data_IF_903307519185
#
_entry.id   IF_903307519185
#
_cell.length_a   1.000
_cell.length_b   1.000
_cell.length_c   1.000
_cell.angle_alpha   90.00
_cell.angle_beta   90.00
_cell.angle_gamma   90.00
#
_symmetry.space_group_name_H-M   'P 1'
#
loop_
_entity.id
_entity.type
_entity.pdbx_description
1 polymer ?
#
# COMPACT_ATOMS: atom_id res chain seq x y z
N UNK A 1 -7.36 -8.67 23.28
CA UNK A 1 -6.73 -8.44 22.06
C UNK A 1 -7.86 -7.55 21.17
N UNK A 2 -7.01 -6.67 20.21
CA UNK A 2 -7.52 -5.87 19.36
C UNK A 2 -8.76 -5.93 18.43
N UNK A 3 -9.72 -5.82 17.96
CA UNK A 3 -10.59 -6.13 16.49
C UNK A 3 -10.07 -5.53 15.84
N UNK A 4 -10.55 -6.07 14.23
CA UNK A 4 -9.95 -5.25 13.08
C UNK A 4 -9.74 -3.73 12.88
N UNK A 5 -10.60 -3.20 13.34
CA UNK A 5 -10.96 -1.57 13.27
C UNK A 5 -9.70 -1.03 13.81
N UNK A 6 -9.87 -1.83 15.00
CA UNK A 6 -8.85 -1.22 16.49
C UNK A 6 -7.39 -1.21 15.96
N UNK A 7 -7.33 -2.61 14.77
CA UNK A 7 -5.95 -3.08 14.50
C UNK A 7 -5.49 -1.85 13.13
N UNK A 8 -6.44 -1.62 12.21
CA UNK A 8 -5.82 -0.79 10.99
C UNK A 8 -6.19 0.66 11.71
N UNK A 9 -6.37 1.28 12.75
CA UNK A 9 -6.16 2.39 13.54
C UNK A 9 -5.07 2.31 14.15
N UNK A 10 -4.47 1.57 14.67
CA UNK A 10 -3.38 1.27 15.09
C UNK A 10 -1.37 1.74 14.48
N UNK A 11 -2.56 0.69 13.09
CA UNK A 11 -1.10 0.34 11.71
C UNK A 11 -1.40 2.73 11.75
N UNK A 12 -2.57 3.06 11.27
CA UNK A 12 -2.45 4.37 10.92
C UNK A 12 -1.97 5.29 11.27
N UNK A 13 -1.41 4.82 12.97
CA UNK A 13 -1.25 5.95 13.95
C UNK A 13 0.81 5.87 14.36
N UNK A 14 0.39 4.94 14.29
CA UNK A 14 1.73 4.29 14.63
C UNK A 14 2.71 3.84 13.06
N UNK A 15 2.79 3.52 11.98
CA UNK A 15 3.48 3.30 11.14
C UNK A 15 4.33 4.51 10.11
N UNK A 16 3.57 6.15 10.76
CA UNK A 16 4.72 7.16 10.20
C UNK A 16 5.87 6.96 11.23
N UNK A 17 5.68 6.77 12.63
CA UNK A 17 7.09 6.64 13.24
C UNK A 17 7.84 6.10 12.72
N UNK A 18 8.00 4.81 12.24
CA UNK A 18 8.86 3.68 11.84
C UNK A 18 9.52 4.41 9.61
N UNK A 19 8.79 5.13 9.59
CA UNK A 19 8.96 5.28 7.55
C UNK A 19 9.86 7.07 7.76
N UNK A 20 10.95 6.75 6.79
CA UNK A 20 11.75 8.43 6.77
C UNK A 20 11.18 9.23 6.75
N UNK A 21 11.92 10.80 7.36
CA UNK A 21 11.30 12.02 7.17
C UNK A 21 10.64 12.31 5.81
N UNK A 22 11.20 11.31 4.37
CA UNK A 22 9.89 11.64 3.57
C UNK A 22 8.81 11.88 3.79
N UNK A 23 8.44 10.71 4.23
CA UNK A 23 7.03 10.19 4.71
C UNK A 23 5.82 11.42 6.05
N UNK A 24 6.49 11.84 6.48
CA UNK A 24 6.55 13.04 7.57
C UNK A 24 4.52 13.87 7.09
N UNK A 25 4.50 14.05 6.00
CA UNK A 25 2.81 14.59 5.06
C UNK A 25 2.68 13.13 4.45
N UNK A 26 3.11 11.91 4.80
CA UNK A 26 2.35 10.91 3.61
C UNK A 26 0.62 11.14 4.14
N UNK A 27 0.06 10.66 3.10
CA UNK A 27 -1.65 10.18 3.43
C UNK A 27 -1.96 8.56 3.66
N UNK A 28 -1.92 8.32 4.66
CA UNK A 28 -2.44 6.65 4.89
C UNK A 28 -4.03 6.90 4.41
N UNK A 29 -4.15 5.52 3.25
CA UNK A 29 -5.53 5.44 3.29
C UNK A 29 -6.01 3.77 3.59
N UNK A 30 -6.80 2.91 3.69
CA UNK A 30 -7.36 2.27 3.62
C UNK A 30 -8.25 1.38 2.09
N UNK A 31 -8.15 0.82 1.63
CA UNK A 31 -8.95 0.65 0.61
C UNK A 31 -9.47 -0.90 0.26
N UNK A 32 -10.87 -1.66 0.30
CA UNK A 32 -11.51 -2.49 0.29
C UNK A 32 -11.41 -2.69 -1.21
N UNK A 33 -10.84 -3.94 -1.44
CA UNK A 33 -10.68 -4.38 -2.78
C UNK A 33 -11.43 -5.88 -3.09
N UNK A 34 -12.47 -5.96 -3.86
CA UNK A 34 -12.63 -7.43 -4.48
C UNK A 34 -11.79 -8.18 -5.41
N UNK A 35 -10.84 -9.04 -5.21
CA UNK A 35 -10.03 -10.32 -6.13
C UNK A 35 -10.45 -11.30 -6.10
N UNK A 36 -9.97 -11.70 -7.71
CA UNK A 36 -11.02 -13.02 -8.04
C UNK A 36 -11.70 -14.30 -7.26
N UNK A 37 -12.97 -13.98 -7.15
CA UNK A 37 -13.80 -15.23 -6.82
C UNK A 37 -14.52 -14.45 -5.36
N UNK A 38 -15.20 -13.28 -5.35
CA UNK A 38 -15.44 -12.28 -4.14
C UNK A 38 -14.84 -12.58 -2.71
N UNK A 39 -13.14 -12.71 -3.19
CA UNK A 39 -12.08 -12.05 -1.94
C UNK A 39 -12.26 -10.77 -1.04
N UNK A 40 -13.07 -10.30 -0.53
CA UNK A 40 -12.82 -9.40 0.13
C UNK A 40 -11.66 -9.19 0.91
N UNK A 41 -10.31 -7.97 0.46
CA UNK A 41 -9.12 -7.80 1.25
C UNK A 41 -9.30 -6.14 1.08
N UNK A 42 -8.57 -6.06 2.74
CA UNK A 42 -8.03 -4.56 2.78
C UNK A 42 -6.63 -4.08 2.13
N UNK A 43 -6.22 -3.37 1.25
CA UNK A 43 -5.16 -2.82 1.39
C UNK A 43 -5.10 -1.51 2.07
N UNK A 44 -3.97 -1.21 2.83
CA UNK A 44 -2.80 -0.08 3.31
C UNK A 44 -2.32 0.56 1.97
N UNK A 45 -2.60 2.14 1.79
CA UNK A 45 -1.41 2.71 1.05
C UNK A 45 -1.10 3.93 2.04
N UNK A 46 0.32 3.79 1.23
CA UNK A 46 0.93 5.26 2.30
C UNK A 46 1.73 5.93 0.96
N UNK A 47 0.93 7.28 1.01
CA UNK A 47 1.58 8.55 -0.35
C UNK A 47 2.35 9.11 0.23
N UNK A 48 3.25 9.82 -0.26
CA UNK A 48 4.07 10.90 -0.19
C UNK A 48 3.10 11.85 -0.37
N UNK A 49 3.08 13.42 0.09
CA UNK A 49 2.87 14.62 -1.33
C UNK A 49 2.90 14.57 -2.60
N UNK A 50 2.30 14.54 -3.55
CA UNK A 50 2.46 14.70 -5.16
C UNK A 50 2.91 13.11 -5.92
N UNK A 51 3.06 12.28 -4.68
CA UNK A 51 3.03 10.70 -5.19
C UNK A 51 1.40 10.10 -5.71
N UNK A 52 1.48 9.72 -6.93
CA UNK A 52 0.25 9.45 -7.38
C UNK A 52 0.05 7.97 -7.55
N UNK A 53 1.26 7.08 -7.80
CA UNK A 53 1.15 5.81 -7.66
C UNK A 53 1.63 5.43 -6.69
N UNK A 54 1.00 4.54 -5.84
CA UNK A 54 1.66 3.74 -4.77
C UNK A 54 1.47 2.30 -4.42
N UNK A 55 2.35 1.83 -3.73
CA UNK A 55 1.96 -0.26 -3.80
C UNK A 55 0.66 0.37 -2.45
N UNK A 56 -0.32 -1.14 -2.97
CA UNK A 56 -1.27 -1.16 -1.87
C UNK A 56 -1.39 -2.54 -1.60
N UNK A 57 -0.47 -2.51 -0.02
CA UNK A 57 0.14 -3.26 0.64
C UNK A 57 -1.38 -4.13 1.02
N UNK A 58 -1.10 -5.31 1.17
CA UNK A 58 -2.44 -6.15 1.72
C UNK A 58 -2.49 -6.75 3.58
N UNK A 59 -3.76 -6.49 4.31
CA UNK A 59 -3.23 -6.54 5.39
C UNK A 59 -3.77 -7.31 5.74
N UNK A 60 -4.50 -8.62 5.18
CA UNK A 60 -5.26 -9.82 5.76
C UNK A 60 -3.54 -11.33 6.60
N UNK A 61 -2.69 -11.04 5.77
CA UNK A 61 -1.91 -12.29 6.38
C UNK A 61 -0.90 -11.23 7.76
N UNK A 62 -0.76 -9.88 7.70
CA UNK A 62 -0.52 -9.78 8.87
C UNK A 62 -1.63 -8.86 10.02
N UNK A 63 -2.77 -9.50 9.90
CA UNK A 63 -3.50 -9.38 10.45
C UNK A 63 -4.14 -10.77 11.47
N UNK A 64 -3.72 -12.25 10.30
CA UNK A 64 -3.63 -13.47 10.65
C UNK A 64 -2.36 -13.72 11.74
N UNK A 65 -1.32 -12.84 11.25
CA UNK A 65 0.02 -13.03 12.22
C UNK A 65 -0.34 -12.16 13.76
N UNK A 66 -1.12 -11.22 13.62
CA UNK A 66 -1.33 -10.66 15.13
C UNK A 66 -2.14 -11.70 15.49
N UNK A 67 -3.31 -12.40 15.14
CA UNK A 67 -3.94 -13.04 15.53
C UNK A 67 -3.51 -14.60 16.34
N UNK A 68 -2.63 -15.06 15.40
CA UNK A 68 -1.81 -16.31 16.07
C UNK A 68 -0.78 -15.35 17.03
N UNK A 69 -0.67 -14.71 17.34
CA UNK A 69 0.59 -13.99 18.78
C UNK A 69 1.71 -13.37 18.18
N UNK A 70 2.01 -12.82 16.78
CA UNK A 70 3.13 -11.74 16.57
C UNK A 70 2.38 -9.98 17.09
N UNK A 71 3.83 -10.10 17.64
CA UNK A 71 3.75 -8.77 18.02
C UNK A 71 3.49 -7.83 17.31
N UNK A 72 2.58 -6.82 17.34
CA UNK A 72 1.82 -5.66 16.53
C UNK A 72 2.69 -4.50 15.85
N UNK A 73 3.75 -4.36 17.01
CA UNK A 73 5.16 -3.63 16.40
C UNK A 73 5.62 -3.99 15.54
N UNK A 74 6.05 -5.52 15.35
CA UNK A 74 7.09 -6.09 14.68
C UNK A 74 5.74 -6.10 13.16
N UNK A 75 4.99 -6.38 13.39
CA UNK A 75 4.43 -6.05 12.17
C UNK A 75 4.25 -4.60 11.54
N UNK A 76 3.82 -3.61 12.52
CA UNK A 76 4.07 -1.89 11.81
C UNK A 76 5.28 -2.09 11.11
N UNK A 77 6.78 -2.55 11.98
CA UNK A 77 8.01 -2.52 11.14
C UNK A 77 7.85 -2.93 9.88
N UNK A 78 7.46 -4.75 9.95
CA UNK A 78 7.66 -5.65 8.81
C UNK A 78 6.50 -4.29 7.32
N UNK A 79 5.70 -3.84 7.53
CA UNK A 79 4.66 -3.13 6.64
C UNK A 79 5.21 -1.73 5.86
N UNK A 80 6.16 -1.50 7.51
CA UNK A 80 6.94 0.44 7.04
C UNK A 80 8.19 -0.48 6.20
N UNK A 81 8.49 -1.15 6.35
CA UNK A 81 9.74 -1.92 5.22
C UNK A 81 9.56 -2.24 3.80
N UNK A 82 8.42 -3.11 3.65
CA UNK A 82 7.91 -3.28 2.83
C UNK A 82 7.42 -2.15 2.54
N UNK A 83 6.73 -0.98 2.57
CA UNK A 83 6.92 0.45 1.59
C UNK A 83 7.91 0.67 1.18
N UNK A 84 9.23 0.75 2.02
CA UNK A 84 10.46 1.45 1.79
C UNK A 84 10.99 0.09 0.79
N UNK A 85 10.59 -0.64 0.39
CA UNK A 85 11.16 -2.09 -0.44
C UNK A 85 11.08 -1.20 -1.67
N UNK A 86 9.60 -1.58 -1.38
CA UNK A 86 8.16 -1.21 -2.59
C UNK A 86 8.81 0.20 -3.22
N UNK A 87 9.62 1.56 -2.33
CA UNK A 87 10.14 2.41 -3.14
C UNK A 87 11.23 2.73 -3.73
N UNK A 88 11.07 1.59 -5.10
CA UNK A 88 12.08 0.84 -6.16
C UNK A 88 11.76 1.80 -7.02
N UNK A 89 13.50 2.18 -7.69
CA UNK A 89 13.16 3.24 -8.52
C UNK A 89 12.85 3.15 -10.01
N UNK A 90 12.29 1.53 -10.15
CA UNK A 90 11.52 1.12 -11.47
C UNK A 90 10.34 1.70 -11.86
N UNK A 91 9.41 2.73 -11.62
CA UNK A 91 8.51 3.47 -11.91
C UNK A 91 9.30 4.66 -11.48
N UNK A 92 10.19 5.55 -12.40
CA UNK A 92 10.60 6.48 -12.13
C UNK A 92 8.93 7.87 -12.01
N UNK A 93 9.18 9.33 -11.77
CA UNK A 93 8.59 10.06 -12.21
C UNK A 93 7.60 10.22 -13.35
N UNK A 94 8.46 10.20 -14.60
CA UNK A 94 8.35 10.66 -16.01
C UNK A 94 7.38 8.95 -16.43
N UNK A 95 8.03 8.03 -16.00
CA UNK A 95 7.07 6.82 -16.37
C UNK A 95 5.65 6.37 -15.19
N UNK A 96 5.49 7.25 -14.61
CA UNK A 96 4.13 7.77 -14.05
C UNK A 96 3.70 8.84 -14.30
N UNK A 97 4.03 9.79 -15.00
CA UNK A 97 3.71 11.00 -15.94
C UNK A 97 3.05 10.26 -16.90
N UNK A 98 3.72 9.52 -17.58
CA UNK A 98 3.30 8.85 -19.06
C UNK A 98 2.19 7.90 -18.38
N UNK A 99 2.00 7.12 -17.81
CA UNK A 99 0.70 6.61 -17.14
C UNK A 99 -0.62 7.33 -16.77
N UNK A 100 -0.48 8.15 -16.55
CA UNK A 100 -1.73 9.24 -15.79
C UNK A 100 -1.60 10.06 -17.04
N UNK A 101 -0.94 10.36 -18.14
CA UNK A 101 -1.38 10.90 -19.77
C UNK A 101 -2.50 9.50 -20.13
N UNK A 102 -3.64 9.63 -20.80
CA UNK A 102 -3.97 8.75 -21.45
C UNK A 102 -3.56 8.99 -23.17
N UNK A 103 -3.35 10.12 -23.73
CA UNK A 103 -2.83 10.94 -25.14
C UNK A 103 -1.36 9.68 -25.24
N UNK A 104 -0.49 9.64 -24.17
CA UNK A 104 0.77 9.44 -24.34
C UNK A 104 0.63 7.97 -24.02
N UNK A 105 -0.28 7.07 -24.12
CA UNK A 105 -0.20 5.37 -23.74
C UNK A 105 -1.80 4.81 -24.69
N UNK A 106 -2.23 5.61 -25.10
CA UNK A 106 -3.67 4.87 -26.01
C UNK A 106 -2.55 4.13 -26.79
N UNK A 107 -1.62 4.53 -27.47
CA UNK A 107 -0.95 3.89 -28.52
C UNK A 107 -0.13 2.57 -27.99
N UNK A 108 0.50 2.16 -26.92
CA UNK A 108 0.60 1.13 -26.03
C UNK A 108 -0.20 -0.12 -25.50
N UNK A 109 -1.61 0.26 -25.62
CA UNK A 109 -2.46 -0.64 -25.61
C UNK A 109 -2.48 -1.89 -26.09
N UNK A 110 -2.67 -2.91 -25.79
CA UNK A 110 -2.56 -4.45 -26.68
C UNK A 110 -3.60 -5.00 -26.16
N UNK A 111 -4.80 -5.34 -26.70
CA UNK A 111 -5.63 -6.40 -26.20
C UNK A 111 -5.39 -7.84 -27.21
N UNK A 112 -4.79 -8.82 -25.82
CA UNK A 112 -4.89 -10.28 -26.27
C UNK A 112 -6.44 -10.71 -25.90
N UNK A 113 -6.75 -11.37 -26.94
CA UNK A 113 -8.02 -12.46 -27.00
C UNK A 113 -7.41 -13.80 -26.84
N UNK A 114 -7.86 -14.57 -25.51
CA UNK A 114 -7.39 -15.80 -25.44
C UNK A 114 -8.62 -16.76 -26.18
#
# INVERSE_FOLDING_TARGET
MMNRKEFQQYLQETIKDLLPESYADAKITFNEVIKNNDTHLTGISIARPGEHVVPNIYIENFWNDYQNGKNIDEIVGDIADMRIEYDTPGIGPEVTQKLMNYDAVKESLQIRLC
#
